data_IF_368266159677
#
_entry.id   IF_368266159677
#
_cell.length_a   1.000
_cell.length_b   1.000
_cell.length_c   1.000
_cell.angle_alpha   90.00
_cell.angle_beta   90.00
_cell.angle_gamma   90.00
#
_symmetry.space_group_name_H-M   'P 1'
#
loop_
_entity.id
_entity.type
_entity.pdbx_description
1 polymer ?
#
# COMPACT_ATOMS: atom_id res chain seq x y z
N UNK A 1 18.82 -9.56 -1.55
CA UNK A 1 17.91 -8.60 -2.45
C UNK A 1 16.40 -8.63 -1.95
N UNK A 2 15.59 -7.81 -2.10
CA UNK A 2 14.51 -7.76 -1.35
C UNK A 2 13.51 -8.28 -2.70
N UNK A 3 12.89 -8.91 -3.39
CA UNK A 3 12.01 -9.09 -4.43
C UNK A 3 10.15 -8.89 -3.97
N UNK A 4 10.66 -8.65 -2.51
CA UNK A 4 8.94 -8.18 -2.61
C UNK A 4 8.16 -6.87 -1.93
N UNK A 5 9.44 -5.68 -2.31
CA UNK A 5 9.29 -4.02 -1.80
C UNK A 5 8.73 -4.00 -3.14
N UNK A 6 8.20 -2.21 -2.89
CA UNK A 6 7.90 -1.57 -3.86
C UNK A 6 8.76 -1.27 -5.30
N UNK A 7 10.17 -1.37 -4.92
CA UNK A 7 10.54 -1.13 -6.29
C UNK A 7 11.18 -2.34 -6.68
N UNK A 8 10.98 -3.26 -5.98
CA UNK A 8 10.72 -5.09 -6.90
C UNK A 8 9.56 -4.98 -8.25
N UNK A 9 8.11 -4.32 -7.48
CA UNK A 9 7.02 -4.65 -8.36
C UNK A 9 7.13 -3.38 -9.14
N UNK A 10 7.90 -2.37 -8.99
CA UNK A 10 8.04 -0.78 -9.92
C UNK A 10 8.79 -1.48 -11.16
N UNK A 11 9.85 -2.68 -10.35
CA UNK A 11 10.82 -3.01 -11.96
C UNK A 11 10.25 -3.67 -12.80
N UNK A 12 9.30 -4.50 -12.27
CA UNK A 12 8.31 -5.88 -12.92
C UNK A 12 7.91 -4.72 -14.07
N UNK A 13 6.73 -4.03 -13.45
CA UNK A 13 6.00 -3.86 -14.42
C UNK A 13 5.64 -2.17 -14.48
N UNK A 14 6.75 -0.95 -14.89
CA UNK A 14 6.64 0.39 -14.32
C UNK A 14 5.24 0.92 -14.97
N UNK A 15 4.70 0.71 -15.85
CA UNK A 15 3.56 1.06 -16.39
C UNK A 15 2.05 0.87 -15.13
N UNK A 16 2.52 -0.62 -14.94
CA UNK A 16 1.10 -0.76 -13.63
C UNK A 16 2.01 0.28 -12.67
N UNK A 17 3.13 -0.13 -12.00
CA UNK A 17 3.31 0.66 -10.94
C UNK A 17 2.87 2.59 -11.22
N UNK A 18 3.09 2.88 -12.02
CA UNK A 18 2.89 4.41 -12.26
C UNK A 18 1.24 4.43 -12.00
N UNK A 19 0.81 3.46 -13.06
CA UNK A 19 -1.20 3.47 -12.62
C UNK A 19 -1.28 3.48 -10.78
N UNK A 20 -0.91 2.82 -9.95
CA UNK A 20 -0.87 2.75 -8.65
C UNK A 20 -0.30 3.62 -7.87
N UNK A 21 0.33 4.57 -8.55
CA UNK A 21 1.02 5.23 -7.54
C UNK A 21 0.23 6.70 -8.18
N UNK A 22 -0.02 6.68 -9.41
CA UNK A 22 -0.89 7.85 -9.43
C UNK A 22 -2.47 7.78 -8.77
N UNK A 23 -2.72 6.29 -8.37
CA UNK A 23 -4.22 6.21 -7.95
C UNK A 23 -4.33 6.43 -6.06
N UNK A 24 -3.19 6.02 -5.45
CA UNK A 24 -2.53 6.84 -4.34
C UNK A 24 -2.53 8.23 -4.27
N UNK A 25 -1.93 8.45 -5.18
CA UNK A 25 -1.72 9.50 -5.19
C UNK A 25 -2.79 11.10 -5.30
N UNK A 26 -4.26 10.53 -6.23
CA UNK A 26 -5.25 11.74 -6.15
C UNK A 26 -5.92 11.83 -4.84
N UNK A 27 -5.86 10.93 -3.65
CA UNK A 27 -6.82 11.34 -2.46
C UNK A 27 -5.48 11.33 -1.35
N UNK A 28 -5.49 12.03 -0.21
CA UNK A 28 -4.62 11.73 0.52
C UNK A 28 -5.27 10.36 1.60
N UNK A 29 -6.02 10.59 1.80
CA UNK A 29 -6.70 9.04 2.80
C UNK A 29 -7.11 7.86 1.88
N UNK A 30 -6.53 6.78 2.43
CA UNK A 30 -6.67 5.60 2.23
C UNK A 30 -7.18 4.80 3.20
N UNK A 31 -7.87 3.16 2.69
CA UNK A 31 -8.27 2.75 3.55
C UNK A 31 -7.48 1.64 3.75
N UNK A 32 -7.02 0.98 5.08
CA UNK A 32 -6.18 0.18 5.33
C UNK A 32 -6.66 -1.02 6.42
N UNK A 33 -6.76 -2.24 5.86
CA UNK A 33 -7.11 -3.17 6.96
C UNK A 33 -6.05 -4.11 7.53
N UNK A 34 -6.32 -4.14 8.98
CA UNK A 34 -5.76 -4.81 10.05
C UNK A 34 -6.21 -6.04 10.42
N UNK A 35 -5.53 -7.17 10.95
CA UNK A 35 -6.35 -7.91 12.09
C UNK A 35 -6.09 -7.88 14.02
N UNK A 36 -7.66 -7.80 14.13
CA UNK A 36 -7.54 -7.59 15.60
C UNK A 36 -7.07 -9.21 16.23
N UNK A 37 -6.89 -9.00 17.74
CA UNK A 37 -6.30 -10.06 18.51
C UNK A 37 -7.33 -11.34 17.78
N UNK A 38 -8.78 -11.14 18.23
CA UNK A 38 -9.48 -12.52 17.55
C UNK A 38 -9.43 -12.62 16.39
N UNK A 39 -8.18 -12.07 15.35
CA UNK A 39 -8.43 -12.48 13.66
C UNK A 39 -9.46 -11.82 12.80
N UNK A 40 -10.47 -10.76 13.72
CA UNK A 40 -11.29 -10.09 13.01
C UNK A 40 -10.53 -9.05 11.97
N UNK A 41 -11.47 -8.86 10.85
CA UNK A 41 -10.68 -7.57 10.36
C UNK A 41 -11.12 -6.20 10.41
N UNK A 42 -10.04 -5.32 10.91
CA UNK A 42 -10.56 -3.85 10.94
C UNK A 42 -10.24 -3.14 9.84
N UNK A 43 -10.53 -1.75 10.16
CA UNK A 43 -10.62 -0.77 8.50
C UNK A 43 -10.43 0.57 9.51
N UNK A 44 -9.02 0.80 9.00
CA UNK A 44 -8.43 2.35 9.24
C UNK A 44 -7.91 3.35 8.08
N UNK A 45 -8.43 4.76 8.28
CA UNK A 45 -7.93 5.80 7.62
C UNK A 45 -6.29 6.06 7.74
N UNK A 46 -5.88 5.87 6.62
CA UNK A 46 -4.35 5.85 6.49
C UNK A 46 -3.28 6.93 5.05
N UNK A 47 -2.69 7.59 5.40
CA UNK A 47 -2.06 8.29 4.65
C UNK A 47 -0.54 7.34 4.10
N UNK A 48 -0.35 7.13 2.90
CA UNK A 48 0.68 6.71 2.84
C UNK A 48 1.24 7.38 2.15
N UNK A 49 2.55 6.93 1.50
CA UNK A 49 3.87 7.25 1.19
C UNK A 49 5.28 6.32 0.41
N UNK A 50 5.13 7.07 -1.15
CA UNK A 50 5.85 5.81 -1.57
C UNK A 50 7.64 6.94 -2.00
N UNK A 51 8.53 6.24 -1.40
CA UNK A 51 10.12 7.12 -0.91
C UNK A 51 10.99 5.82 -0.99
N UNK A 52 11.90 6.50 -1.79
CA UNK A 52 13.07 5.49 -1.61
C UNK A 52 12.90 3.70 -2.34
N UNK A 53 12.15 3.68 -3.13
CA UNK A 53 11.29 2.37 -3.69
C UNK A 53 11.15 1.74 -2.73
N UNK A 54 10.55 2.11 -1.34
CA UNK A 54 9.52 1.34 -0.44
C UNK A 54 8.36 2.11 -0.39
N UNK A 55 6.71 1.56 0.17
CA UNK A 55 5.87 1.98 0.65
C UNK A 55 6.31 1.66 1.84
N UNK A 56 5.93 3.87 2.59
CA UNK A 56 5.99 3.54 3.34
C UNK A 56 4.54 3.70 4.10
N UNK A 57 4.27 3.02 5.56
CA UNK A 57 2.87 3.46 6.41
C UNK A 57 3.41 4.36 7.79
N UNK A 58 3.22 5.52 7.48
CA UNK A 58 3.28 6.31 9.02
C UNK A 58 2.17 6.44 9.50
N UNK A 59 2.28 6.38 10.90
CA UNK A 59 1.14 5.87 12.19
C UNK A 59 1.48 7.21 13.62
N UNK A 60 0.34 7.39 14.10
CA UNK A 60 0.53 8.27 15.12
C UNK A 60 0.75 7.25 16.12
N UNK A 61 1.33 7.61 17.41
CA UNK A 61 1.56 6.85 18.39
C UNK A 61 0.67 6.10 19.13
N UNK A 62 0.51 5.15 19.31
CA UNK A 62 -0.32 4.30 19.91
C UNK A 62 -1.52 3.65 19.42
N UNK A 63 -1.52 4.06 18.05
CA UNK A 63 -2.92 3.91 17.32
C UNK A 63 -2.87 2.55 17.24
N UNK A 64 -4.36 2.02 17.75
CA UNK A 64 -4.68 0.48 17.52
C UNK A 64 -4.02 -0.22 16.51
N UNK A 65 -4.09 0.10 14.85
CA UNK A 65 -3.56 -0.29 13.74
C UNK A 65 -1.91 -0.63 14.10
N UNK A 66 -1.04 0.29 14.63
CA UNK A 66 0.28 -0.17 14.76
C UNK A 66 0.00 -1.34 16.11
N UNK A 67 -0.50 -1.27 16.80
CA UNK A 67 -0.94 -2.31 17.58
C UNK A 67 -0.82 -3.87 16.89
N UNK A 68 -1.78 -3.67 16.18
CA UNK A 68 -2.31 -4.68 15.05
C UNK A 68 -1.18 -5.29 14.55
N UNK A 69 -0.67 -4.28 13.75
CA UNK A 69 -0.16 -4.99 12.81
C UNK A 69 1.86 -5.41 13.71
N UNK A 70 1.93 -4.77 14.88
CA UNK A 70 2.81 -5.42 15.78
C UNK A 70 2.71 -7.36 16.04
N UNK A 71 1.14 -7.49 16.15
CA UNK A 71 0.93 -9.06 16.47
C UNK A 71 1.09 -9.55 15.70
N UNK A 72 0.57 -9.04 14.57
CA UNK A 72 0.44 -9.90 12.96
C UNK A 72 0.67 -8.99 11.63
N UNK A 73 1.44 -8.92 11.34
CA UNK A 73 2.00 -7.97 10.60
C UNK A 73 1.28 -8.06 8.72
N UNK A 74 0.33 -8.74 8.86
CA UNK A 74 -0.53 -9.12 7.50
C UNK A 74 -1.16 -7.64 7.24
N UNK A 75 -1.51 -7.13 6.14
CA UNK A 75 -2.24 -5.87 6.02
C UNK A 75 -2.41 -6.35 4.37
N UNK A 76 -4.09 -5.34 3.95
CA UNK A 76 -4.65 -5.16 3.22
C UNK A 76 -4.91 -3.41 2.87
N UNK A 77 -4.36 -2.95 1.95
CA UNK A 77 -4.48 -1.16 1.35
C UNK A 77 -5.10 -1.26 0.50
N UNK A 78 -6.29 -0.46 0.22
CA UNK A 78 -7.18 0.32 -0.55
C UNK A 78 -6.78 1.34 -0.86
N UNK A 79 -7.15 1.81 -1.81
CA UNK A 79 -6.35 3.61 -2.77
C UNK A 79 -7.79 3.63 -2.51
N UNK A 80 -8.17 5.08 -2.05
CA UNK A 80 -9.27 5.51 -2.23
C UNK A 80 -9.76 5.79 -3.82
N UNK A 81 -11.17 5.01 -3.68
CA UNK A 81 -11.86 5.42 -5.05
C UNK A 81 -12.28 6.48 -5.99
N UNK A 82 -12.29 7.04 -4.95
CA UNK A 82 -12.80 8.58 -5.35
C UNK A 82 -14.98 8.58 -5.09
N UNK A 83 -15.60 9.58 -5.78
CA UNK A 83 -16.55 9.66 -5.72
C UNK A 83 -17.36 9.74 -7.18
N UNK A 84 -16.09 9.44 -8.38
CA UNK A 84 -17.07 8.66 -9.63
C UNK A 84 -17.16 7.48 -9.91
N UNK A 85 -18.12 7.49 -11.27
CA UNK A 85 -18.31 6.20 -11.38
C UNK A 85 -17.36 5.84 -12.43
N UNK A 86 -16.36 6.70 -12.96
CA UNK A 86 -15.61 6.51 -14.06
C UNK A 86 -14.37 5.76 -12.86
N UNK A 87 -14.16 4.07 -14.21
CA UNK A 87 -13.35 2.85 -13.81
C UNK A 87 -11.92 3.06 -14.63
N UNK A 88 -11.80 4.01 -14.87
CA UNK A 88 -10.76 4.52 -16.26
C UNK A 88 -9.05 3.53 -15.42
N UNK A 89 -8.64 4.30 -14.51
CA UNK A 89 -7.46 4.25 -13.97
C UNK A 89 -7.91 2.53 -12.80
N UNK A 90 -9.33 2.89 -12.33
CA UNK A 90 -9.51 1.37 -11.74
C UNK A 90 -9.44 1.61 -10.36
N UNK A 91 -9.54 0.33 -9.39
CA UNK A 91 -9.67 0.23 -8.08
C UNK A 91 -7.52 -0.48 -7.98
N UNK A 92 -7.70 0.01 -6.92
CA UNK A 92 -6.26 -0.56 -6.67
C UNK A 92 -5.87 -1.18 -4.90
N UNK A 93 -5.42 -2.27 -5.36
CA UNK A 93 -5.53 -2.74 -3.81
C UNK A 93 -4.61 -3.36 -3.26
N UNK A 94 -3.53 -3.14 -2.15
CA UNK A 94 -1.99 -3.93 -1.97
C UNK A 94 -2.20 -4.77 -0.82
N UNK A 95 -1.77 -5.69 -1.35
CA UNK A 95 -1.84 -6.85 0.23
C UNK A 95 -0.34 -7.35 0.18
N UNK A 96 0.31 -7.59 1.94
CA UNK A 96 1.44 -7.64 2.41
C UNK A 96 1.50 -7.84 3.76
N UNK A 97 2.63 -7.48 4.08
CA UNK A 97 3.10 -7.64 5.60
C UNK A 97 3.97 -6.20 6.01
N UNK A 98 3.51 -5.67 7.14
CA UNK A 98 4.10 -4.56 7.20
C UNK A 98 4.76 -4.32 8.51
N UNK A 99 6.25 -4.16 8.45
CA UNK A 99 7.30 -4.35 9.48
C UNK A 99 7.89 -3.07 10.32
N UNK A 100 7.80 -2.76 11.76
CA UNK A 100 8.06 -1.73 12.06
C UNK A 100 9.94 -1.38 12.02
N UNK A 101 9.85 -0.16 11.33
CA UNK A 101 11.60 0.24 11.46
C UNK A 101 12.27 0.85 12.82
N UNK A 102 11.98 0.63 14.02
CA UNK A 102 12.32 0.98 14.96
C UNK A 102 13.93 1.55 14.99
N UNK A 103 14.65 -0.05 14.53
CA UNK A 103 16.10 0.15 14.70
C UNK A 103 16.91 0.52 13.46
N UNK A 104 16.02 1.23 12.74
CA UNK A 104 16.72 1.68 11.21
C UNK A 104 16.31 3.20 11.66
N UNK A 105 17.12 3.86 12.28
CA UNK A 105 17.55 5.38 12.68
C UNK A 105 17.75 6.14 10.88
N UNK A 106 18.26 5.19 10.30
CA UNK A 106 19.09 6.18 8.86
C UNK A 106 17.23 5.89 8.06
N UNK A 107 16.06 4.87 7.96
CA UNK A 107 15.15 4.93 7.42
C UNK A 107 14.47 6.24 8.39
N UNK A 108 14.06 6.37 9.07
CA UNK A 108 13.27 6.94 9.87
C UNK A 108 13.62 8.75 9.96
N UNK A 109 14.74 8.76 10.16
CA UNK A 109 15.17 10.12 9.61
C UNK A 109 15.15 10.46 8.03
N UNK A 110 15.01 9.92 7.35
CA UNK A 110 14.98 9.85 5.37
C UNK A 110 13.19 10.30 5.56
N UNK A 111 12.75 9.59 6.45
CA UNK A 111 11.14 9.93 6.41
C UNK A 111 10.78 10.97 6.85
N UNK A 112 11.28 11.46 7.79
CA UNK A 112 10.88 12.19 8.27
C UNK A 112 11.75 13.90 8.00
N UNK A 113 12.42 14.04 7.49
CA UNK A 113 12.93 14.66 6.17
C UNK A 113 12.11 15.07 4.94
N UNK A 114 11.67 14.31 4.44
CA UNK A 114 11.20 14.44 3.60
C UNK A 114 9.30 14.06 3.74
N UNK A 115 8.59 13.88 4.75
CA UNK A 115 7.01 14.45 5.13
C UNK A 115 7.27 14.82 5.95
N UNK A 116 8.12 15.35 7.13
CA UNK A 116 7.88 16.09 8.06
C UNK A 116 6.46 15.80 9.00
N UNK A 117 6.73 14.78 9.50
CA UNK A 117 5.12 14.39 10.26
C UNK A 117 4.74 14.84 11.54
N UNK A 118 3.78 15.52 11.96
CA UNK A 118 3.45 16.28 13.06
C UNK A 118 3.93 16.30 14.23
N UNK A 119 4.10 14.96 14.75
CA UNK A 119 5.57 14.91 15.81
C UNK A 119 6.31 13.46 15.21
N UNK A 120 7.72 14.14 14.76
CA UNK A 120 8.51 13.78 14.57
C UNK A 120 9.69 12.73 15.41
N UNK A 121 8.66 12.97 16.89
CA UNK A 121 9.27 11.94 18.21
C UNK A 121 8.67 11.23 18.22
N UNK A 122 7.64 11.07 17.87
CA UNK A 122 6.59 10.09 18.35
C UNK A 122 5.68 9.89 17.33
N UNK A 123 5.79 8.79 16.37
CA UNK A 123 5.19 7.87 15.55
C UNK A 123 5.56 6.53 15.37
N UNK A 124 4.91 5.72 14.45
CA UNK A 124 4.93 4.87 14.22
C UNK A 124 5.26 4.60 12.68
N UNK A 125 6.44 4.03 12.28
CA UNK A 125 7.00 3.92 10.71
C UNK A 125 6.83 2.47 10.21
N UNK A 126 6.12 1.92 9.28
CA UNK A 126 6.15 0.51 8.79
C UNK A 126 7.06 0.94 7.39
N UNK A 127 8.19 -0.20 7.06
CA UNK A 127 8.01 -0.70 5.72
C UNK A 127 7.50 -2.02 5.17
N UNK A 128 7.14 -2.01 3.99
CA UNK A 128 6.06 -3.34 3.31
C UNK A 128 7.21 -4.17 2.98
N UNK A 129 6.74 -5.19 3.13
CA UNK A 129 6.51 -6.22 2.44
C UNK A 129 5.29 -6.70 1.12
N UNK A 130 5.36 -6.38 0.31
CA UNK A 130 4.19 -6.91 -0.53
C UNK A 130 4.59 -8.24 -0.69
N UNK A 131 2.87 -8.75 -1.18
CA UNK A 131 2.44 -10.26 -1.34
C UNK A 131 1.48 -10.40 -2.42
N UNK A 132 0.66 -8.80 -2.56
CA UNK A 132 0.11 -8.65 -3.95
C UNK A 132 0.21 -7.42 -4.34
N UNK A 133 -0.32 -6.73 -5.95
CA UNK A 133 -0.47 -5.67 -5.98
C UNK A 133 -1.77 -6.03 -7.46
N UNK A 134 -3.04 -5.66 -7.18
CA UNK A 134 -3.80 -5.72 -7.68
C UNK A 134 -4.78 -4.74 -7.99
N UNK A 135 -5.05 -4.33 -9.11
CA UNK A 135 -6.02 -3.21 -10.31
C UNK A 135 -6.88 -3.98 -11.26
N UNK A 136 -8.37 -2.99 -10.71
CA UNK A 136 -8.78 -3.67 -11.66
C UNK A 136 -9.66 -2.19 -12.12
N UNK A 137 -10.06 -2.78 -13.50
CA UNK A 137 -10.70 -1.43 -14.60
C UNK A 137 -11.44 -1.78 -15.03
N UNK A 138 -12.41 -0.80 -15.67
CA UNK A 138 -13.62 -1.14 -16.77
C UNK A 138 -12.70 -0.81 -18.05
N UNK A 139 -12.46 -1.63 -18.99
CA UNK A 139 -12.45 -1.54 -20.32
C UNK A 139 -13.00 -1.47 -21.15
N UNK A 140 -13.63 -0.45 -22.29
CA UNK A 140 -14.19 0.00 -23.26
C UNK A 140 -15.98 0.10 -22.97
N UNK A 141 -16.00 0.19 -21.58
CA UNK A 141 -17.71 0.03 -21.20
C UNK A 141 -17.93 -1.22 -21.23
N UNK A 142 -17.17 -2.34 -21.87
CA UNK A 142 -17.47 -3.59 -21.83
C UNK A 142 -17.16 -4.91 -21.14
N UNK A 143 -15.69 -4.80 -20.46
CA UNK A 143 -14.90 -5.30 -20.04
C UNK A 143 -14.61 -5.14 -18.53
N UNK A 144 -14.58 -6.17 -17.37
CA UNK A 144 -13.69 -6.03 -15.90
C UNK A 144 -12.65 -6.56 -16.54
N UNK A 145 -11.53 -5.71 -16.06
CA UNK A 145 -10.16 -6.85 -16.22
C UNK A 145 -9.40 -6.14 -14.99
N UNK A 146 -8.72 -7.50 -14.80
CA UNK A 146 -7.92 -7.13 -12.79
C UNK A 146 -6.70 -7.77 -13.45
N UNK A 147 -5.72 -7.26 -12.75
CA UNK A 147 -4.23 -7.28 -13.12
C UNK A 147 -3.82 -7.79 -12.11
N UNK A 148 -3.11 -8.65 -11.55
CA UNK A 148 -2.63 -9.38 -10.36
C UNK A 148 -0.85 -9.23 -10.34
N UNK A 149 0.15 -8.43 -9.37
CA UNK A 149 1.11 -9.12 -9.63
C UNK A 149 1.80 -9.83 -8.27
N UNK A 150 2.23 -10.70 -8.19
CA UNK A 150 2.95 -11.00 -7.10
C UNK A 150 4.56 -11.26 -7.04
N UNK A 151 5.09 -11.42 -6.49
CA UNK A 151 6.51 -11.41 -6.22
C UNK A 151 7.31 -12.55 -6.68
N UNK A 152 7.56 -12.00 -8.14
CA UNK A 152 8.49 -13.03 -8.78
C UNK A 152 8.13 -13.60 -9.98
N UNK A 153 6.65 -13.25 -10.03
CA UNK A 153 5.92 -14.04 -10.97
C UNK A 153 5.90 -12.81 -12.10
N UNK A 154 5.29 -12.75 -13.27
CA UNK A 154 4.96 -11.80 -14.11
C UNK A 154 3.41 -11.68 -14.15
N UNK A 155 2.96 -10.17 -14.45
CA UNK A 155 1.51 -9.94 -14.34
C UNK A 155 0.53 -10.28 -15.21
N UNK A 156 -0.31 -10.73 -13.77
CA UNK A 156 -1.73 -11.76 -14.93
C UNK A 156 -2.59 -11.06 -15.35
N UNK A 157 -3.38 -10.56 -16.30
CA UNK A 157 -4.15 -10.43 -16.87
C UNK A 157 -5.62 -10.85 -16.76
N UNK A 158 -6.47 -10.76 -16.45
CA UNK A 158 -8.07 -11.89 -16.20
C UNK A 158 -8.97 -10.47 -17.27
N UNK A 159 -10.02 -10.88 -17.69
CA UNK A 159 -10.74 -10.04 -18.65
C UNK A 159 -11.81 -10.84 -18.12
N UNK A 160 -12.88 -9.93 -18.13
CA UNK A 160 -14.58 -10.69 -17.73
C UNK A 160 -15.64 -9.71 -18.65
N UNK A 161 -16.31 -10.38 -19.56
CA UNK A 161 -17.56 -9.75 -19.88
C UNK A 161 -18.80 -9.52 -18.98
#
# INVERSE_FOLDING_TARGET
MDRSNWAAFAAADPGLAATVEKRFGAFTHHVLATLRKDGSPRTTGLEVRFLHGELWLGMMPNSVKALDLRRDPRFALQANPGPGTDMADGDVRIGGRAIEVDDDAEAVRRYVDEVNPPDPSAFHLFRTELTEVVRTYVEDDAYLVVQVWKPGEPVRTVRRT
#
